data_IF_926854047640
#
_entry.id   IF_926854047640
#
_cell.length_a   1.000
_cell.length_b   1.000
_cell.length_c   1.000
_cell.angle_alpha   90.00
_cell.angle_beta   90.00
_cell.angle_gamma   90.00
#
_symmetry.space_group_name_H-M   'P 1'
#
loop_
_entity.id
_entity.type
_entity.pdbx_description
1 polymer ?
#
# COMPACT_ATOMS: atom_id res chain seq x y z
N UNK A 1 -12.36 2.38 35.05
CA UNK A 1 -11.77 3.31 34.14
C UNK A 1 -11.34 1.76 32.73
N UNK A 2 -12.12 2.72 32.01
CA UNK A 2 -12.67 1.98 30.25
C UNK A 2 -11.57 1.73 30.01
N UNK A 3 -11.12 0.54 29.45
CA UNK A 3 -10.47 -0.07 28.22
C UNK A 3 -10.71 0.66 27.22
N UNK A 4 -9.84 1.83 26.54
CA UNK A 4 -9.77 2.05 25.06
C UNK A 4 -9.63 0.73 24.68
N UNK A 5 -10.56 0.29 24.00
CA UNK A 5 -10.13 -0.63 23.54
C UNK A 5 -9.83 -0.07 21.93
N UNK A 6 -8.08 -0.17 21.63
CA UNK A 6 -7.51 0.47 20.73
C UNK A 6 -8.04 0.01 19.24
N UNK A 7 -8.09 0.89 18.37
CA UNK A 7 -9.42 0.76 17.01
C UNK A 7 -8.03 0.01 16.50
N UNK A 8 -8.10 -1.22 16.60
CA UNK A 8 -6.87 -2.34 15.31
C UNK A 8 -8.23 -2.11 14.15
N UNK A 9 -7.36 -1.84 13.22
CA UNK A 9 -7.50 -1.94 11.40
C UNK A 9 -8.85 -2.45 11.42
N UNK A 10 -10.47 -2.12 11.79
CA UNK A 10 -11.27 -2.30 11.50
C UNK A 10 -12.14 -2.16 10.89
N UNK A 11 -12.12 -1.13 10.01
CA UNK A 11 -12.31 -0.32 9.21
C UNK A 11 -11.79 -0.04 7.65
N UNK A 12 -11.90 -0.79 6.81
CA UNK A 12 -11.78 -0.40 5.43
C UNK A 12 -12.17 0.53 4.97
N UNK A 13 -11.04 1.86 4.68
CA UNK A 13 -11.65 3.35 4.57
C UNK A 13 -12.76 3.14 2.77
N UNK A 14 -13.30 4.09 2.91
CA UNK A 14 -13.99 4.24 2.19
C UNK A 14 -13.18 5.10 0.92
N UNK A 15 -12.27 5.34 0.65
CA UNK A 15 -11.29 6.16 -0.49
C UNK A 15 -10.30 6.16 -0.22
N UNK A 16 -9.33 6.99 -1.12
CA UNK A 16 -7.88 6.68 -1.09
C UNK A 16 -7.70 7.41 0.61
N UNK A 17 -6.54 6.71 1.27
CA UNK A 17 -6.15 7.80 2.33
C UNK A 17 -4.10 7.48 2.43
N UNK A 18 -4.02 8.77 2.84
CA UNK A 18 -2.87 9.10 3.22
C UNK A 18 -2.41 8.80 4.41
N UNK A 19 -1.00 8.08 5.33
CA UNK A 19 -1.30 8.06 6.46
C UNK A 19 0.55 8.19 6.44
N UNK A 20 0.77 9.56 6.69
CA UNK A 20 2.36 10.10 6.58
C UNK A 20 2.99 9.38 7.96
N UNK A 21 4.29 9.17 8.20
CA UNK A 21 4.70 8.59 8.96
C UNK A 21 5.08 9.26 10.35
N UNK A 22 4.70 9.95 10.26
CA UNK A 22 5.20 11.69 11.25
C UNK A 22 3.37 11.69 12.07
N UNK A 23 2.30 11.01 11.17
CA UNK A 23 1.20 10.97 11.79
C UNK A 23 0.94 9.75 12.50
N UNK A 24 2.16 8.64 12.06
CA UNK A 24 1.52 7.06 12.59
C UNK A 24 1.94 6.91 14.19
N UNK A 25 0.88 6.40 14.65
CA UNK A 25 1.03 6.46 16.45
C UNK A 25 1.27 4.49 16.58
N UNK A 26 2.47 4.46 17.01
CA UNK A 26 2.88 2.95 17.36
C UNK A 26 2.47 2.74 18.79
N UNK A 27 1.71 2.08 19.11
CA UNK A 27 2.02 1.01 20.23
C UNK A 27 2.30 -0.27 20.70
N UNK A 28 3.65 -0.08 21.42
CA UNK A 28 4.64 -1.16 21.45
C UNK A 28 4.06 -2.38 22.61
N UNK A 29 3.41 -1.52 24.01
CA UNK A 29 3.22 -2.00 24.94
C UNK A 29 1.72 -2.99 24.95
N UNK A 30 1.60 -2.78 23.78
CA UNK A 30 -0.47 -3.38 23.71
C UNK A 30 -0.80 -4.97 23.47
N UNK A 31 0.75 -5.29 22.92
CA UNK A 31 0.51 -6.80 22.44
C UNK A 31 1.23 -7.65 23.03
N UNK A 32 0.13 -8.85 23.76
CA UNK A 32 1.18 -10.01 24.48
C UNK A 32 2.77 -10.01 24.08
N UNK A 33 3.69 -10.11 24.99
CA UNK A 33 5.32 -10.09 24.76
C UNK A 33 5.72 -8.98 24.43
N UNK A 34 4.76 -8.09 24.46
CA UNK A 34 5.80 -6.75 24.17
C UNK A 34 5.99 -5.37 25.35
N UNK A 35 5.85 -6.38 26.34
CA UNK A 35 6.50 -6.47 28.01
C UNK A 35 7.55 -6.61 28.24
N UNK A 36 8.10 -8.02 27.70
CA UNK A 36 9.53 -8.50 27.52
C UNK A 36 10.72 -7.47 27.12
N UNK A 37 11.56 -7.07 28.03
CA UNK A 37 12.69 -6.16 27.94
C UNK A 37 13.28 -6.81 26.50
N UNK A 38 13.81 -5.74 25.53
CA UNK A 38 14.79 -5.82 24.36
C UNK A 38 13.26 -6.19 23.21
N UNK A 39 12.11 -6.76 23.59
CA UNK A 39 11.37 -6.85 22.59
C UNK A 39 10.35 -5.49 22.22
N UNK A 40 10.19 -5.29 21.12
CA UNK A 40 9.27 -3.95 20.34
C UNK A 40 7.91 -4.99 19.30
N UNK A 41 7.08 -4.80 19.42
CA UNK A 41 5.84 -5.66 19.12
C UNK A 41 5.01 -4.51 19.32
N UNK A 42 4.67 -3.76 17.95
CA UNK A 42 4.09 -2.32 17.76
C UNK A 42 2.72 -2.72 16.87
N UNK A 43 1.45 -1.78 17.50
CA UNK A 43 0.72 -1.88 16.19
C UNK A 43 0.41 -0.42 15.98
N UNK A 44 0.81 0.31 14.96
CA UNK A 44 0.47 1.15 14.07
C UNK A 44 -0.89 1.24 13.54
N UNK A 45 -1.65 2.83 13.28
CA UNK A 45 -3.09 2.58 12.18
C UNK A 45 -2.38 1.73 11.29
N UNK A 46 -3.42 1.18 10.98
CA UNK A 46 -2.80 0.25 9.50
C UNK A 46 -4.55 -0.55 8.77
N UNK A 47 -4.43 -1.27 7.97
CA UNK A 47 -5.41 -2.01 7.09
C UNK A 47 -5.07 -2.86 7.43
N UNK A 48 -6.38 -3.53 7.71
CA UNK A 48 -6.52 -5.32 7.54
C UNK A 48 -7.32 -6.28 6.31
N UNK A 49 -7.04 -7.09 5.89
CA UNK A 49 -7.50 -7.31 4.41
C UNK A 49 -7.50 -9.11 4.87
N UNK A 50 -8.31 -9.68 4.15
CA UNK A 50 -8.79 -11.24 4.82
C UNK A 50 -7.68 -12.06 3.79
N UNK A 51 -7.21 -11.46 2.33
CA UNK A 51 -6.11 -12.08 1.70
C UNK A 51 -4.96 -11.08 0.80
N UNK A 52 -4.38 -11.28 0.37
CA UNK A 52 -3.56 -10.63 -0.12
C UNK A 52 -2.31 -11.10 -0.60
N UNK A 53 -2.08 -10.53 -2.33
CA UNK A 53 -1.10 -10.46 -3.25
C UNK A 53 0.49 -9.58 -2.42
N UNK A 54 1.57 -9.76 -2.57
CA UNK A 54 3.01 -9.03 -2.04
C UNK A 54 3.37 -8.32 -3.33
N UNK A 55 3.63 -7.62 -3.62
CA UNK A 55 4.89 -6.91 -4.42
C UNK A 55 5.80 -6.11 -3.72
N UNK A 56 6.93 -6.21 -5.07
CA UNK A 56 8.06 -5.21 -4.38
C UNK A 56 8.94 -4.53 -5.51
N UNK A 57 8.88 -3.47 -5.90
CA UNK A 57 9.24 -2.72 -6.72
C UNK A 57 10.06 -1.46 -6.64
N UNK A 58 10.99 -1.53 -7.35
CA UNK A 58 12.09 -0.58 -7.16
C UNK A 58 12.63 -0.01 -8.75
N UNK A 59 12.39 1.59 -8.71
CA UNK A 59 12.56 2.71 -9.32
C UNK A 59 13.87 3.59 -9.22
N UNK A 60 14.03 3.11 -10.57
CA UNK A 60 15.37 4.45 -10.52
C UNK A 60 14.88 6.05 -10.68
N UNK A 61 15.30 6.79 -10.79
CA UNK A 61 15.25 8.15 -10.73
C UNK A 61 14.72 8.45 -12.21
N UNK A 62 13.61 9.41 -12.19
CA UNK A 62 12.63 9.52 -13.33
C UNK A 62 11.60 8.50 -14.05
N UNK A 63 11.92 7.45 -13.71
CA UNK A 63 11.24 6.42 -13.73
C UNK A 63 9.64 6.56 -13.41
N UNK A 64 8.38 6.01 -14.19
CA UNK A 64 7.44 6.16 -14.16
C UNK A 64 6.31 5.23 -14.32
N UNK A 65 5.18 4.96 -14.33
CA UNK A 65 4.12 3.78 -14.37
C UNK A 65 3.08 4.67 -15.47
N UNK A 66 2.53 4.09 -16.11
CA UNK A 66 1.28 4.51 -17.00
C UNK A 66 -0.45 4.52 -16.24
N UNK A 67 -0.72 5.40 -16.67
CA UNK A 67 -2.03 5.16 -15.57
C UNK A 67 -2.86 4.25 -15.85
N UNK A 68 -3.80 3.26 -14.60
CA UNK A 68 -4.96 2.68 -14.67
C UNK A 68 -5.12 2.13 -13.84
N UNK A 69 -5.89 1.00 -13.38
CA UNK A 69 -7.03 0.62 -13.10
C UNK A 69 -6.37 -0.96 -11.89
N UNK A 70 -6.83 -0.87 -11.19
CA UNK A 70 -7.15 -2.38 -10.38
C UNK A 70 -7.93 -3.06 -9.82
N UNK A 71 -8.67 -3.97 -10.31
CA UNK A 71 -9.86 -4.60 -9.29
C UNK A 71 -9.42 -5.28 -7.86
N UNK A 72 -7.92 -4.97 -7.57
CA UNK A 72 -7.70 -5.40 -6.22
C UNK A 72 -7.83 -4.20 -5.42
N UNK A 73 -7.80 -3.63 -4.11
CA UNK A 73 -7.31 -2.89 -2.99
C UNK A 73 -5.46 -2.96 -3.03
N UNK A 74 -4.99 -1.25 -2.97
CA UNK A 74 -3.74 -1.36 -2.26
C UNK A 74 -3.53 -0.69 -1.46
N UNK A 75 -2.50 -1.40 -0.57
CA UNK A 75 -1.62 -0.84 0.58
C UNK A 75 -0.32 -0.64 0.25
N UNK A 76 0.45 0.57 -0.07
CA UNK A 76 1.03 1.02 -0.06
C UNK A 76 2.42 0.76 1.29
N UNK A 77 3.19 0.52 0.97
CA UNK A 77 4.65 1.53 1.87
C UNK A 77 5.67 1.54 1.61
N UNK A 78 6.17 2.89 1.65
CA UNK A 78 7.27 3.33 0.66
C UNK A 78 8.69 3.09 1.71
N UNK A 79 9.55 1.79 1.09
CA UNK A 79 10.38 2.15 2.34
C UNK A 79 11.70 2.88 1.96
N UNK A 80 12.32 3.54 0.92
CA UNK A 80 13.61 4.33 0.57
C UNK A 80 12.74 4.85 -0.69
N UNK A 81 13.26 6.51 -0.51
CA UNK A 81 12.90 7.42 -1.91
C UNK A 81 11.71 7.88 -1.76
N UNK A 82 11.57 8.84 -2.46
CA UNK A 82 10.22 9.43 -2.57
C UNK A 82 9.56 8.94 -3.74
N UNK A 83 8.28 9.03 -3.97
CA UNK A 83 7.10 8.32 -5.44
C UNK A 83 6.11 9.38 -5.23
N UNK A 84 5.70 10.26 -5.98
CA UNK A 84 4.74 11.12 -6.24
C UNK A 84 3.51 9.91 -6.88
N UNK A 85 2.60 10.06 -6.23
CA UNK A 85 1.38 8.79 -6.75
C UNK A 85 0.32 10.34 -6.82
N UNK A 86 0.00 9.92 -8.39
CA UNK A 86 -1.74 10.64 -8.81
C UNK A 86 -2.28 9.48 -8.97
N UNK A 87 -3.12 9.55 -7.84
CA UNK A 87 -4.55 8.61 -7.32
C UNK A 87 -5.87 9.53 -7.54
N UNK A 88 -6.54 9.30 -8.73
CA UNK A 88 -7.93 10.18 -9.50
C UNK A 88 -7.69 12.07 -9.12
N UNK A 89 -6.29 12.22 -9.87
CA UNK A 89 -6.06 13.41 -9.95
C UNK A 89 -5.23 14.33 -8.62
N UNK A 90 -4.98 13.27 -7.53
CA UNK A 90 -5.05 13.79 -6.71
C UNK A 90 -3.33 13.12 -6.28
N UNK A 91 -2.09 14.44 -6.28
CA UNK A 91 -0.86 13.79 -5.78
C UNK A 91 -0.50 13.55 -4.61
N UNK A 92 -0.18 12.70 -4.28
CA UNK A 92 0.26 12.13 -2.62
C UNK A 92 1.91 11.66 -2.67
N UNK A 93 2.54 12.36 -2.25
CA UNK A 93 4.29 12.28 -2.04
C UNK A 93 3.97 11.55 -1.18
N UNK A 94 4.83 10.31 -1.37
CA UNK A 94 4.89 9.11 -0.26
C UNK A 94 6.77 9.46 0.26
N UNK A 95 6.95 9.24 1.20
CA UNK A 95 8.29 9.48 1.95
C UNK A 95 8.58 8.33 2.72
N UNK A 96 9.94 7.70 3.37
CA UNK A 96 9.83 6.67 3.43
C UNK A 96 9.05 5.99 5.16
N UNK A 97 8.27 5.44 5.07
CA UNK A 97 7.58 4.85 6.48
C UNK A 97 6.29 5.24 6.13
N UNK A 98 6.28 6.25 5.24
CA UNK A 98 4.53 6.43 4.54
C UNK A 98 3.83 5.44 4.54
N UNK A 99 2.19 4.92 4.66
CA UNK A 99 1.30 4.31 3.93
C UNK A 99 0.58 5.11 2.80
N UNK A 100 0.03 4.52 2.08
CA UNK A 100 -1.07 5.01 0.92
C UNK A 100 -1.96 3.68 0.29
N UNK A 101 -3.14 4.03 0.89
CA UNK A 101 -3.94 3.18 0.71
C UNK A 101 -5.16 3.62 -0.51
N UNK A 102 -6.04 2.80 -1.33
CA UNK A 102 -6.86 2.94 -2.39
C UNK A 102 -7.43 1.84 -2.75
N UNK A 103 -8.85 2.39 -2.91
CA UNK A 103 -10.02 0.79 -2.85
C UNK A 103 -9.70 0.21 -4.36
N UNK A 104 -10.04 -0.48 -4.73
CA UNK A 104 -10.43 -1.25 -6.30
C UNK A 104 -10.79 -0.38 -7.21
N UNK A 105 -10.50 -0.15 -8.36
CA UNK A 105 -10.61 0.48 -9.45
C UNK A 105 -10.51 1.80 -9.39
N UNK A 106 -9.79 2.35 -8.55
CA UNK A 106 -9.11 3.54 -8.26
C UNK A 106 -8.44 3.59 -9.54
N UNK A 107 -8.87 4.62 -10.05
CA UNK A 107 -7.42 4.75 -11.21
C UNK A 107 -6.05 5.57 -10.82
N UNK A 108 -5.08 5.18 -11.21
CA UNK A 108 -3.98 5.39 -10.59
C UNK A 108 -2.48 5.45 -11.54
N UNK A 109 -1.66 6.19 -11.22
CA UNK A 109 -0.21 6.06 -11.57
C UNK A 109 1.08 6.47 -10.69
N UNK A 110 2.02 6.14 -10.57
CA UNK A 110 3.25 6.72 -9.94
C UNK A 110 4.51 7.29 -10.74
N UNK A 111 5.37 7.75 -10.14
CA UNK A 111 6.24 8.41 -10.60
C UNK A 111 7.75 8.61 -9.64
N UNK A 112 9.12 7.99 -9.61
CA UNK A 112 10.08 8.58 -9.32
C UNK A 112 10.76 9.67 -9.35
N UNK A 113 9.91 11.01 -8.46
CA UNK A 113 10.71 12.14 -9.26
C UNK A 113 12.04 12.86 -8.56
N UNK A 114 12.64 11.83 -6.95
CA UNK A 114 13.52 12.08 -6.64
C UNK A 114 14.67 11.10 -7.50
N UNK A 115 16.01 11.70 -6.73
CA UNK A 115 17.18 11.87 -7.54
C UNK A 115 17.90 10.75 -7.13
N UNK A 116 16.65 9.67 -6.07
CA UNK A 116 17.91 8.47 -5.06
C UNK A 116 16.70 7.41 -6.37
N UNK A 117 17.30 5.85 -5.89
CA UNK A 117 16.17 5.03 -6.45
C UNK A 117 14.72 4.99 -4.80
N UNK A 118 14.11 4.82 -5.42
CA UNK A 118 12.69 4.56 -4.72
C UNK A 118 12.24 3.24 -4.45
N UNK A 119 12.03 2.77 -3.53
CA UNK A 119 11.30 1.51 -2.51
C UNK A 119 10.36 1.15 -2.57
N UNK A 120 9.52 0.76 -2.68
CA UNK A 120 8.32 0.09 -2.20
C UNK A 120 7.97 -0.95 -1.89
N UNK A 121 6.93 -1.68 -0.85
CA UNK A 121 6.08 -2.83 -0.93
C UNK A 121 4.59 -2.59 -1.12
N UNK A 122 4.00 -3.27 -2.41
CA UNK A 122 2.42 -3.14 -2.89
C UNK A 122 1.44 -4.52 -2.04
N UNK A 123 0.92 -4.22 -1.29
CA UNK A 123 0.23 -4.99 -0.77
C UNK A 123 -1.51 -4.85 -1.34
N UNK A 124 -1.70 -5.88 -2.50
CA UNK A 124 -3.17 -5.64 -2.51
C UNK A 124 -4.03 -6.69 -2.39
N UNK A 125 -4.71 -6.16 -1.67
CA UNK A 125 -5.62 -7.50 -1.28
C UNK A 125 -6.81 -8.13 -2.05
N UNK A 126 -7.88 -9.29 -2.07
CA UNK A 126 -8.41 -10.00 -2.53
C UNK A 126 -9.48 -8.97 -2.74
N UNK A 127 -10.22 -9.03 -3.72
CA UNK A 127 -11.76 -8.66 -3.83
C UNK A 127 -12.81 -9.67 -4.65
N UNK A 128 -13.92 -9.63 -4.75
CA UNK A 128 -14.84 -10.86 -5.23
C UNK A 128 -14.04 -11.27 -6.72
N UNK A 129 -13.83 -10.42 -7.27
CA UNK A 129 -12.96 -10.52 -8.56
C UNK A 129 -11.67 -11.31 -8.58
N UNK A 130 -11.39 -12.63 -8.84
CA UNK A 130 -9.98 -13.30 -8.29
C UNK A 130 -9.88 -14.39 -9.79
N UNK A 131 -8.53 -14.11 -9.87
CA UNK A 131 -7.75 -13.36 -9.90
C UNK A 131 -7.79 -11.92 -10.08
N UNK A 132 -6.93 -10.99 -9.85
CA UNK A 132 -7.53 -9.52 -9.87
C UNK A 132 -6.95 -9.11 -11.07
N UNK A 133 -7.33 -8.36 -12.13
CA UNK A 133 -7.36 -7.92 -13.02
C UNK A 133 -6.82 -5.79 -12.87
N UNK A 134 -5.90 -5.83 -14.04
CA UNK A 134 -5.15 -4.55 -14.13
C UNK A 134 -5.80 -3.97 -15.74
N UNK A 135 -6.15 -2.85 -15.82
CA UNK A 135 -6.76 -2.16 -17.06
C UNK A 135 -6.10 -0.72 -17.02
N UNK A 136 -5.40 -0.48 -18.08
CA UNK A 136 -4.78 0.29 -18.74
C UNK A 136 -5.66 1.43 -19.17
N UNK A 137 -5.18 2.18 -19.57
CA UNK A 137 -6.03 3.83 -19.79
C UNK A 137 -6.36 3.06 -21.91
N UNK A 138 -5.30 2.59 -22.58
CA UNK A 138 -5.39 2.01 -23.92
C UNK A 138 -6.03 0.46 -23.94
N UNK A 139 -7.21 0.44 -23.03
CA UNK A 139 -8.16 -0.49 -22.96
C UNK A 139 -6.84 -2.24 -23.24
N UNK A 140 -5.75 -2.40 -23.07
CA UNK A 140 -5.11 -3.35 -22.41
C UNK A 140 -5.49 -3.96 -20.91
N UNK A 141 -5.81 -5.07 -20.83
CA UNK A 141 -6.32 -6.07 -19.61
C UNK A 141 -5.08 -7.04 -19.38
N UNK A 142 -4.95 -6.68 -17.88
CA UNK A 142 -3.37 -7.95 -17.70
C UNK A 142 -4.22 -8.76 -16.36
N UNK A 143 -4.30 -9.85 -16.06
CA UNK A 143 -4.58 -10.44 -14.74
C UNK A 143 -3.68 -11.07 -14.03
N UNK A 144 -3.39 -11.21 -12.50
CA UNK A 144 -2.33 -11.91 -11.68
C UNK A 144 -2.22 -13.57 -12.19
N UNK A 145 -3.21 -13.64 -12.36
CA UNK A 145 -3.23 -15.30 -12.99
C UNK A 145 -2.51 -15.38 -14.55
N UNK A 146 -2.18 -14.46 -14.82
CA UNK A 146 -1.29 -14.52 -16.56
C UNK A 146 -0.12 -13.87 -16.37
N UNK A 147 0.45 -13.37 -14.75
CA UNK A 147 1.57 -13.14 -14.76
C UNK A 147 2.19 -14.08 -14.26
N UNK A 148 1.74 -15.45 -14.08
CA UNK A 148 2.40 -16.38 -13.57
C UNK A 148 3.52 -16.96 -14.96
N UNK A 149 2.76 -16.45 -15.86
CA UNK A 149 3.02 -17.12 -16.88
C UNK A 149 4.68 -16.38 -17.70
N UNK A 150 4.92 -15.02 -16.40
CA UNK A 150 6.07 -13.89 -16.88
C UNK A 150 7.50 -14.44 -15.82
N UNK A 151 6.85 -15.56 -15.02
CA UNK A 151 8.00 -16.22 -14.25
C UNK A 151 8.52 -17.23 -14.29
N UNK A 152 8.08 -18.34 -15.65
CA UNK A 152 7.90 -19.34 -15.99
C UNK A 152 8.99 -19.09 -17.45
#
# INVERSE_FOLDING_TARGET
>A
MSRETGAGAAAVPAGPMHLPASAQVVRYNVLPGGETDGTRRGVANGFATTSAMVNVLEMPPGQSSPKRQFTGDHVLYQLAGTVEWDVEGVIHRLAPGDMLYFPPNTTYSFANVGADLARFIDVAGKVDDWPPRMKYEDGTEISSGTLNQLFN
#
